data_IF_007859408284
#
_entry.id   IF_007859408284
#
_cell.length_a   1.000
_cell.length_b   1.000
_cell.length_c   1.000
_cell.angle_alpha   90.00
_cell.angle_beta   90.00
_cell.angle_gamma   90.00
#
_symmetry.space_group_name_H-M   'P 1'
#
loop_
_entity.id
_entity.type
_entity.pdbx_description
1 polymer ?
#
# COMPACT_ATOMS: atom_id res chain seq x y z
N UNK A 1 -4.55 64.93 10.93
CA UNK A 1 -4.16 64.31 9.13
C UNK A 1 -3.91 62.84 9.48
N UNK A 2 -4.86 61.64 9.11
CA UNK A 2 -4.45 60.62 9.23
C UNK A 2 -4.45 59.87 7.61
N UNK A 3 -2.94 59.39 7.73
CA UNK A 3 -2.87 57.93 6.85
C UNK A 3 -3.42 56.63 6.98
N UNK A 4 -4.08 56.18 6.37
CA UNK A 4 -4.89 55.24 5.58
C UNK A 4 -3.97 53.42 5.79
N UNK A 5 -3.94 52.99 6.16
CA UNK A 5 -3.31 51.08 6.48
C UNK A 5 -3.27 50.65 5.21
N UNK A 6 -3.40 51.51 4.03
CA UNK A 6 -3.59 50.52 2.24
C UNK A 6 -2.67 50.97 1.90
N UNK A 7 -1.59 51.28 1.98
CA UNK A 7 -0.54 51.60 1.67
C UNK A 7 0.94 50.74 1.69
N UNK A 8 0.90 49.34 1.68
CA UNK A 8 1.56 48.18 1.96
C UNK A 8 1.33 47.07 1.18
N UNK A 9 0.76 47.76 -0.56
CA UNK A 9 0.79 46.62 -1.29
C UNK A 9 1.12 46.55 -2.76
N UNK A 10 2.07 47.16 -2.96
CA UNK A 10 3.21 47.27 -4.15
C UNK A 10 4.57 47.25 -4.23
N UNK A 11 4.93 46.04 -3.62
CA UNK A 11 6.82 45.47 -4.54
C UNK A 11 5.86 44.09 -5.16
N UNK A 12 6.07 44.19 -6.07
CA UNK A 12 5.96 43.21 -6.85
C UNK A 12 7.12 42.53 -7.09
N UNK A 13 7.53 41.05 -6.01
CA UNK A 13 8.33 40.42 -6.35
C UNK A 13 7.49 39.07 -7.48
N UNK A 14 8.08 39.31 -8.40
CA UNK A 14 7.36 38.33 -9.32
C UNK A 14 7.44 37.20 -8.93
N UNK A 15 6.80 36.32 -9.08
CA UNK A 15 6.74 34.92 -8.75
C UNK A 15 7.81 34.28 -9.78
N UNK A 16 9.30 34.15 -9.07
CA UNK A 16 10.24 33.14 -9.73
C UNK A 16 9.73 32.08 -10.04
N UNK A 17 8.86 32.10 -11.62
CA UNK A 17 8.70 30.63 -12.41
C UNK A 17 9.88 30.45 -12.51
N UNK A 18 10.07 28.71 -11.86
CA UNK A 18 10.90 27.99 -12.09
C UNK A 18 10.30 27.61 -13.35
N UNK A 19 11.09 27.77 -14.29
CA UNK A 19 11.31 26.94 -15.87
C UNK A 19 11.89 26.19 -15.41
N UNK A 20 11.05 24.75 -15.31
CA UNK A 20 11.27 23.30 -15.38
C UNK A 20 12.97 23.28 -16.55
N UNK A 21 13.70 23.50 -15.83
CA UNK A 21 15.36 23.06 -16.71
C UNK A 21 15.51 22.07 -17.82
N UNK A 22 15.63 22.90 -18.54
CA UNK A 22 15.77 22.01 -20.13
C UNK A 22 16.95 20.68 -19.33
N UNK A 23 16.43 20.01 -19.50
CA UNK A 23 17.57 18.52 -19.09
C UNK A 23 18.66 18.75 -19.91
N UNK A 24 19.30 19.07 -19.16
CA UNK A 24 20.90 19.34 -19.63
C UNK A 24 21.55 18.05 -19.99
N UNK A 25 22.06 18.21 -21.18
CA UNK A 25 23.05 17.64 -21.94
C UNK A 25 24.80 16.44 -20.95
N UNK A 26 23.93 16.05 -19.86
CA UNK A 26 24.68 15.41 -19.36
C UNK A 26 25.28 14.02 -20.47
N UNK A 27 26.26 13.63 -20.93
CA UNK A 27 26.56 12.95 -21.86
C UNK A 27 26.53 11.85 -21.45
N UNK A 28 25.16 11.57 -22.08
CA UNK A 28 24.23 10.53 -21.76
C UNK A 28 25.21 9.37 -22.32
N UNK A 29 24.90 8.37 -21.62
CA UNK A 29 25.30 6.84 -22.14
C UNK A 29 24.35 6.65 -23.24
N UNK A 30 24.25 5.64 -24.89
CA UNK A 30 23.93 6.17 -25.71
C UNK A 30 22.94 4.87 -25.72
N UNK A 31 22.44 4.51 -24.60
CA UNK A 31 21.20 3.18 -24.59
C UNK A 31 20.42 3.84 -23.46
N UNK A 32 20.63 5.29 -23.18
CA UNK A 32 19.64 5.77 -22.09
C UNK A 32 18.76 6.84 -23.51
N UNK A 33 17.59 6.52 -23.20
CA UNK A 33 16.16 7.47 -24.23
C UNK A 33 16.32 8.71 -23.91
N UNK A 34 16.23 9.79 -24.99
CA UNK A 34 16.11 11.26 -24.42
C UNK A 34 14.73 11.45 -23.17
N UNK A 35 15.30 12.40 -22.18
CA UNK A 35 14.31 13.03 -21.65
C UNK A 35 13.17 13.05 -22.18
N UNK A 36 12.18 12.51 -21.67
CA UNK A 36 10.62 12.14 -22.51
C UNK A 36 10.20 12.62 -21.22
N UNK A 37 8.60 13.85 -21.60
CA UNK A 37 7.92 14.14 -20.45
C UNK A 37 7.06 13.30 -20.54
N UNK A 38 6.89 12.57 -19.02
CA UNK A 38 5.90 11.73 -18.63
C UNK A 38 4.86 11.63 -18.04
N UNK A 39 3.48 11.44 -18.27
CA UNK A 39 2.33 11.80 -17.68
C UNK A 39 2.60 11.44 -16.41
N UNK A 40 2.14 12.75 -15.40
CA UNK A 40 1.77 12.59 -14.23
C UNK A 40 0.75 11.67 -13.57
N UNK A 41 1.11 10.85 -12.24
CA UNK A 41 -0.16 10.74 -11.77
C UNK A 41 -0.71 11.40 -10.83
N UNK A 42 -1.81 10.90 -9.54
CA UNK A 42 -2.69 11.64 -8.58
C UNK A 42 -2.09 12.92 -7.98
N UNK A 43 -0.61 12.14 -7.48
CA UNK A 43 0.32 12.45 -6.73
C UNK A 43 1.92 12.60 -7.24
N UNK A 44 1.67 13.34 -8.88
CA UNK A 44 2.82 14.21 -9.41
C UNK A 44 3.64 12.36 -9.69
N UNK A 45 3.33 11.34 -9.25
CA UNK A 45 4.54 10.24 -10.07
C UNK A 45 4.07 9.87 -11.20
N UNK A 46 5.85 9.21 -11.97
CA UNK A 46 5.25 8.67 -13.44
C UNK A 46 4.25 7.82 -13.72
N UNK A 47 3.51 7.78 -14.61
CA UNK A 47 2.29 7.46 -14.84
C UNK A 47 3.29 5.85 -16.00
N UNK A 48 2.50 4.77 -15.28
CA UNK A 48 3.24 3.63 -16.09
C UNK A 48 2.62 2.85 -16.81
N UNK A 49 1.69 3.52 -17.19
CA UNK A 49 0.41 2.98 -18.66
C UNK A 49 1.37 4.10 -19.81
N UNK A 50 1.91 3.36 -21.16
CA UNK A 50 2.02 4.34 -22.06
C UNK A 50 1.04 5.05 -22.87
N UNK A 51 -0.46 4.02 -23.13
CA UNK A 51 -1.32 4.51 -23.85
C UNK A 51 -1.30 3.89 -25.49
N UNK A 52 -0.12 2.65 -25.50
CA UNK A 52 -0.37 2.41 -26.79
C UNK A 52 -0.49 0.58 -26.18
N UNK A 53 -0.60 0.22 -25.20
CA UNK A 53 -1.07 -1.11 -25.29
C UNK A 53 0.37 -1.71 -24.33
N UNK A 54 0.97 -0.76 -24.03
CA UNK A 54 2.26 -1.39 -23.15
C UNK A 54 2.34 0.00 -22.14
N UNK A 55 3.42 -0.93 -21.09
CA UNK A 55 3.78 -0.20 -19.42
C UNK A 55 5.05 -0.86 -19.15
N UNK A 56 5.16 0.23 -18.57
CA UNK A 56 6.34 0.23 -18.04
C UNK A 56 6.94 0.58 -16.45
N UNK A 57 7.64 -0.32 -15.64
CA UNK A 57 8.00 -0.19 -13.82
C UNK A 57 8.36 0.41 -13.75
N UNK A 58 8.14 0.86 -12.36
CA UNK A 58 7.16 0.38 -11.31
C UNK A 58 5.77 0.62 -12.14
N UNK A 59 4.89 -0.33 -12.04
CA UNK A 59 3.00 0.37 -12.19
C UNK A 59 2.65 0.93 -11.07
N UNK A 60 3.31 1.10 -10.08
CA UNK A 60 3.31 1.86 -8.99
C UNK A 60 4.24 2.01 -7.57
N UNK A 61 4.82 3.62 -8.74
CA UNK A 61 6.15 4.43 -8.24
C UNK A 61 6.15 4.97 -6.84
N UNK A 62 7.25 4.94 -6.26
CA UNK A 62 7.51 5.69 -4.71
C UNK A 62 7.66 4.80 -3.82
N UNK A 63 7.43 4.66 -2.37
CA UNK A 63 7.85 3.76 -1.41
C UNK A 63 6.59 3.01 -1.15
N UNK A 64 6.10 1.73 -1.82
CA UNK A 64 5.05 1.47 -2.27
C UNK A 64 5.36 -0.14 -2.14
N UNK A 65 6.23 -0.74 -1.33
CA UNK A 65 7.14 -1.79 -0.66
C UNK A 65 5.91 -3.30 -0.01
N UNK A 66 6.42 -4.52 -0.40
CA UNK A 66 5.79 -5.93 -0.17
C UNK A 66 4.28 -5.15 -0.48
N UNK A 67 4.42 -5.18 -1.75
CA UNK A 67 2.31 -5.40 -2.39
C UNK A 67 1.84 -6.72 -2.37
N UNK A 68 0.79 -6.47 -1.90
CA UNK A 68 0.01 -7.89 -1.63
C UNK A 68 -1.35 -7.60 -2.33
N UNK A 69 -1.54 -8.40 -3.09
CA UNK A 69 -2.57 -8.11 -4.47
C UNK A 69 -3.89 -9.12 -4.52
N UNK A 70 -4.56 -8.43 -4.52
CA UNK A 70 -6.25 -9.52 -4.20
C UNK A 70 -6.71 -9.74 -5.85
N UNK A 71 -7.56 -10.27 -6.32
CA UNK A 71 -8.37 -10.31 -7.36
C UNK A 71 -9.58 -10.53 -6.74
N UNK A 72 -10.50 -9.77 -6.77
CA UNK A 72 -12.12 -10.24 -7.05
C UNK A 72 -13.19 -9.57 -8.22
N UNK A 73 -13.49 -10.45 -8.09
CA UNK A 73 -14.09 -10.40 -10.22
C UNK A 73 -13.62 -10.24 -11.19
N UNK A 74 -13.93 -9.10 -11.40
CA UNK A 74 -13.31 -7.98 -12.50
C UNK A 74 -12.68 -6.88 -12.19
N UNK A 75 -12.38 -6.78 -10.43
CA UNK A 75 -11.53 -6.02 -9.95
C UNK A 75 -10.31 -6.59 -9.03
N UNK A 76 -9.41 -5.72 -8.97
CA UNK A 76 -7.70 -5.79 -8.55
C UNK A 76 -7.51 -4.74 -7.35
N UNK A 77 -7.19 -4.90 -6.27
CA UNK A 77 -6.82 -4.25 -5.05
C UNK A 77 -5.17 -4.56 -4.71
N UNK A 78 -4.54 -3.73 -4.06
CA UNK A 78 -3.28 -4.09 -3.68
C UNK A 78 -3.08 -2.68 -2.50
N UNK A 79 -2.44 -4.07 -1.57
CA UNK A 79 -1.95 -3.05 -0.46
C UNK A 79 -0.26 -3.43 -0.14
N UNK A 80 0.31 -2.11 0.25
CA UNK A 80 1.47 -1.86 0.72
C UNK A 80 1.84 -2.04 1.76
N UNK A 81 3.56 -2.38 2.73
CA UNK A 81 3.96 -2.14 3.73
C UNK A 81 3.66 -0.22 4.12
N UNK A 82 3.07 0.28 5.09
CA UNK A 82 2.90 1.56 5.43
C UNK A 82 4.07 1.54 7.03
N UNK A 83 4.58 1.37 7.42
CA UNK A 83 5.27 0.94 8.83
C UNK A 83 4.69 1.97 9.33
N UNK A 84 5.31 2.76 10.10
CA UNK A 84 4.49 4.25 10.90
C UNK A 84 3.80 5.24 10.49
N UNK A 85 3.59 5.10 9.25
CA UNK A 85 2.84 6.01 8.37
C UNK A 85 0.86 5.53 9.10
N UNK A 86 0.20 6.98 9.05
CA UNK A 86 -1.39 7.00 9.29
C UNK A 86 -1.70 8.27 8.85
N UNK A 87 -3.07 8.02 8.36
CA UNK A 87 -3.66 6.50 7.72
C UNK A 87 -3.00 6.07 6.97
N UNK A 88 -2.94 4.98 7.23
CA UNK A 88 -2.22 3.56 6.75
C UNK A 88 -2.92 2.00 5.62
N UNK A 89 -1.74 1.32 5.40
CA UNK A 89 -2.10 0.21 4.47
C UNK A 89 -3.14 0.77 3.45
N UNK A 90 -3.01 1.75 2.71
CA UNK A 90 -3.51 2.22 1.82
C UNK A 90 -3.65 1.68 1.10
N UNK A 91 -4.72 0.93 0.35
CA UNK A 91 -5.45 -0.01 -0.77
C UNK A 91 -5.82 1.01 -2.21
N UNK A 92 -4.84 0.29 -3.09
CA UNK A 92 -5.57 0.69 -4.51
C UNK A 92 -6.51 -0.05 -5.25
N UNK A 93 -6.91 0.15 -6.11
CA UNK A 93 -8.00 -0.45 -7.30
C UNK A 93 -7.53 -0.28 -8.27
N UNK A 94 -7.66 -1.36 -9.00
CA UNK A 94 -7.37 -1.24 -10.49
C UNK A 94 -8.06 -2.32 -11.78
N UNK A 95 -8.69 -2.40 -12.40
CA UNK A 95 -9.15 -3.16 -13.73
C UNK A 95 -8.20 -3.95 -14.77
N UNK A 96 -6.98 -3.16 -14.42
CA UNK A 96 -5.75 -3.92 -16.04
C UNK A 96 -4.44 -3.96 -15.26
N UNK A 97 -4.40 -4.02 -13.82
CA UNK A 97 -2.68 -4.52 -12.98
C UNK A 97 -2.02 -3.33 -13.31
N UNK A 98 -2.41 -1.69 -14.47
CA UNK A 98 -1.47 -1.00 -14.60
C UNK A 98 -1.77 0.38 -13.78
N UNK A 99 -3.13 0.46 -14.26
CA UNK A 99 -3.68 1.95 -13.91
C UNK A 99 -4.50 1.96 -12.63
N UNK A 100 -3.96 1.86 -11.40
CA UNK A 100 -4.40 2.02 -10.30
C UNK A 100 -4.47 3.53 -9.48
N UNK A 101 -5.84 3.34 -8.98
CA UNK A 101 -6.18 4.81 -8.00
C UNK A 101 -6.63 4.18 -6.43
N UNK A 102 -6.10 4.94 -4.97
CA UNK A 102 -5.95 4.79 -4.07
C UNK A 102 -7.81 4.58 -3.41
N UNK A 103 -8.15 3.63 -2.62
CA UNK A 103 -9.77 3.38 -2.91
C UNK A 103 -10.26 3.61 -0.90
N UNK A 104 -9.14 3.23 -0.25
CA UNK A 104 -9.47 3.54 0.93
C UNK A 104 -7.90 3.11 1.98
N UNK A 105 -7.91 3.91 3.14
CA UNK A 105 -6.55 3.38 4.09
C UNK A 105 -7.44 2.52 5.13
N UNK A 106 -7.02 1.23 5.47
CA UNK A 106 -7.31 0.01 6.27
C UNK A 106 -7.61 0.66 7.24
N UNK A 107 -5.93 1.40 8.06
CA UNK A 107 -5.52 1.55 9.13
C UNK A 107 -5.78 3.20 9.30
N UNK A 108 -6.63 3.24 10.48
CA UNK A 108 -6.68 5.11 10.80
C UNK A 108 -6.09 5.33 12.55
N UNK A 109 -5.58 4.15 12.86
CA UNK A 109 -4.26 4.24 14.13
C UNK A 109 -3.74 3.99 14.22
N UNK A 110 -2.44 4.39 14.92
CA UNK A 110 -1.12 3.87 14.96
C UNK A 110 -1.35 2.35 15.83
N UNK A 111 -0.51 1.71 15.20
CA UNK A 111 -0.74 0.67 15.75
C UNK A 111 1.12 -0.14 16.29
N UNK A 112 2.21 0.58 15.64
CA UNK A 112 3.39 0.08 15.20
C UNK A 112 3.83 0.08 14.21
N UNK A 113 5.00 -0.44 13.96
CA UNK A 113 5.30 -0.44 12.27
C UNK A 113 4.92 -1.35 11.41
N UNK A 114 4.13 -0.96 10.78
CA UNK A 114 3.67 -2.43 9.62
C UNK A 114 4.07 -2.66 8.47
N UNK A 115 4.57 -4.08 8.72
CA UNK A 115 5.68 -4.53 7.81
C UNK A 115 4.79 -5.49 6.65
N UNK A 116 5.02 -6.01 5.80
CA UNK A 116 4.40 -6.76 4.80
C UNK A 116 3.09 -7.56 5.17
N UNK A 117 1.89 -6.67 4.32
CA UNK A 117 0.53 -7.18 4.72
C UNK A 117 0.39 -8.18 3.99
N UNK A 118 -0.65 -9.23 4.34
CA UNK A 118 -1.28 -10.02 3.67
C UNK A 118 -2.58 -9.17 3.27
N UNK A 119 -3.30 -9.23 2.18
CA UNK A 119 -5.19 -8.77 2.22
C UNK A 119 -5.30 -9.90 1.23
N UNK A 120 -6.17 -10.66 1.98
CA UNK A 120 -6.98 -11.90 1.22
C UNK A 120 -8.67 -11.65 1.76
N UNK A 121 -9.12 -12.33 0.50
CA UNK A 121 -11.20 -12.57 0.66
C UNK A 121 -11.09 -13.62 1.41
N UNK A 122 -12.22 -14.25 2.19
CA UNK A 122 -12.16 -14.99 2.36
C UNK A 122 -14.03 -15.24 2.84
N UNK A 123 -14.88 -15.75 2.24
CA UNK A 123 -16.38 -15.97 2.07
C UNK A 123 -17.06 -14.61 1.39
N UNK A 124 -17.69 -13.90 2.19
CA UNK A 124 -17.99 -12.22 2.11
C UNK A 124 -17.13 -11.13 2.84
N UNK A 125 -16.01 -11.63 3.21
CA UNK A 125 -15.09 -10.40 4.36
C UNK A 125 -13.85 -10.76 3.38
N UNK A 126 -13.26 -9.46 3.92
CA UNK A 126 -11.57 -9.24 3.26
C UNK A 126 -10.79 -8.65 4.67
N UNK A 127 -9.96 -9.45 4.78
CA UNK A 127 -8.98 -9.57 5.87
C UNK A 127 -7.61 -8.89 5.31
N UNK A 128 -6.89 -8.53 6.34
CA UNK A 128 -5.48 -8.00 6.30
C UNK A 128 -4.56 -8.23 7.21
N UNK A 129 -3.73 -9.72 7.53
CA UNK A 129 -3.19 -9.79 8.48
C UNK A 129 -1.78 -9.08 8.36
N UNK A 130 -1.19 -8.43 9.10
CA UNK A 130 -0.24 -7.37 9.27
C UNK A 130 0.53 -7.26 9.97
N UNK A 131 1.82 -7.64 10.28
CA UNK A 131 2.89 -7.64 10.86
C UNK A 131 3.40 -6.74 11.28
N UNK A 132 3.34 -6.21 12.35
CA UNK A 132 3.55 -5.41 13.41
C UNK A 132 4.75 -5.30 14.12
N UNK A 133 6.01 -4.71 13.84
CA UNK A 133 6.94 -3.97 14.80
C UNK A 133 6.82 -3.21 15.84
N UNK A 134 6.77 -3.72 17.08
CA UNK A 134 6.13 -3.02 18.44
C UNK A 134 6.84 -4.10 19.32
N UNK A 135 6.25 -3.55 20.96
CA UNK A 135 6.43 -4.08 22.34
C UNK A 135 5.74 -4.92 22.85
N UNK A 136 5.71 -6.12 22.67
CA UNK A 136 5.87 -6.97 22.10
C UNK A 136 5.79 -6.96 20.37
N UNK A 137 6.28 -7.28 19.20
CA UNK A 137 6.07 -7.89 17.74
C UNK A 137 4.91 -8.77 17.98
N UNK A 138 4.22 -8.55 17.01
CA UNK A 138 2.70 -9.39 17.14
C UNK A 138 2.36 -9.52 14.98
N UNK A 139 1.49 -10.29 14.78
CA UNK A 139 1.11 -10.31 13.68
C UNK A 139 -0.78 -10.08 14.21
N UNK A 140 -0.86 -9.03 13.54
CA UNK A 140 -2.44 -8.28 14.14
C UNK A 140 -3.34 -8.87 12.71
N UNK A 141 -4.66 -9.03 12.87
CA UNK A 141 -5.96 -9.04 11.77
C UNK A 141 -6.98 -8.15 12.40
N UNK A 142 -7.34 -7.64 10.98
CA UNK A 142 -8.46 -6.71 10.80
C UNK A 142 -9.47 -6.73 9.91
N UNK A 143 -10.62 -6.92 9.27
CA UNK A 143 -11.51 -7.10 8.20
C UNK A 143 -12.50 -6.19 8.29
N UNK A 144 -12.63 -6.39 6.91
CA UNK A 144 -14.49 -5.52 6.69
C UNK A 144 -15.06 -6.07 5.50
N UNK A 145 -16.40 -6.13 5.66
CA UNK A 145 -17.49 -6.74 4.45
C UNK A 145 -17.08 -5.88 3.33
N UNK A 146 -16.61 -4.63 2.93
CA UNK A 146 -16.41 -3.88 2.09
C UNK A 146 -14.97 -3.68 2.29
N UNK A 147 -14.46 -3.27 0.96
CA UNK A 147 -12.88 -3.31 0.49
C UNK A 147 -12.69 -2.11 1.27
N UNK A 148 -13.81 -0.89 0.61
CA UNK A 148 -13.61 0.64 1.12
C UNK A 148 -13.77 0.77 2.87
N UNK A 149 -13.93 -0.29 3.55
CA UNK A 149 -14.43 -0.47 5.06
C UNK A 149 -15.74 0.40 5.02
N UNK A 150 -16.12 0.33 6.65
CA UNK A 150 -15.30 0.34 7.44
C UNK A 150 -14.62 -1.11 8.13
N UNK A 151 -13.43 -0.36 8.42
CA UNK A 151 -12.07 -1.74 8.85
C UNK A 151 -12.19 -2.11 10.49
N UNK A 152 -12.26 -2.82 10.39
CA UNK A 152 -12.17 -3.41 12.13
C UNK A 152 -11.05 -2.89 12.66
N UNK A 153 -11.34 -2.38 14.46
CA UNK A 153 -9.75 -2.44 15.26
C UNK A 153 -8.97 -3.96 14.91
N UNK A 154 -7.49 -3.46 14.41
CA UNK A 154 -6.48 -4.89 14.37
C UNK A 154 -6.42 -5.72 15.99
N UNK A 155 -6.78 -6.52 16.03
CA UNK A 155 -6.67 -7.33 17.17
C UNK A 155 -5.52 -8.78 16.58
N UNK A 156 -4.79 -9.06 17.76
CA UNK A 156 -3.41 -9.77 17.87
C UNK A 156 -3.83 -11.21 17.40
N UNK A 157 -3.04 -12.25 16.71
CA UNK A 157 -2.50 -13.25 16.86
C UNK A 157 -1.61 -14.10 17.70
N UNK A 158 -1.04 -13.16 18.42
CA UNK A 158 -0.03 -13.96 19.25
C UNK A 158 1.27 -14.63 18.49
N UNK A 159 1.57 -14.24 17.37
CA UNK A 159 2.56 -14.59 17.07
C UNK A 159 3.99 -13.57 16.75
N UNK A 160 4.33 -13.52 17.76
CA UNK A 160 5.66 -11.93 18.27
C UNK A 160 6.84 -12.74 17.79
N UNK A 161 6.91 -13.92 17.14
CA UNK A 161 8.36 -14.44 16.85
C UNK A 161 8.18 -14.88 15.27
N UNK A 162 7.41 -14.01 14.18
CA UNK A 162 7.06 -14.32 12.96
C UNK A 162 6.43 -12.93 12.27
N UNK A 163 7.08 -12.78 11.16
CA UNK A 163 6.68 -11.63 9.82
C UNK A 163 6.02 -12.44 8.81
N UNK A 164 5.62 -11.66 7.76
CA UNK A 164 5.18 -12.16 6.53
C UNK A 164 4.66 -12.96 6.51
N UNK A 165 3.22 -12.79 6.79
CA UNK A 165 1.62 -13.74 6.94
C UNK A 165 1.26 -13.85 5.38
N UNK A 166 1.04 -15.06 5.25
CA UNK A 166 0.22 -14.84 3.89
C UNK A 166 -0.92 -16.20 4.18
N UNK A 167 -2.38 -15.99 4.08
CA UNK A 167 -3.47 -16.72 4.08
C UNK A 167 -3.50 -17.47 3.01
N UNK A 168 -3.37 -18.92 3.13
CA UNK A 168 -4.33 -20.06 2.32
C UNK A 168 -5.23 -20.86 2.80
N UNK A 169 -5.83 -21.66 2.27
CA UNK A 169 -6.94 -21.70 2.18
C UNK A 169 -6.66 -23.51 1.66
N UNK A 170 -7.02 -24.56 2.25
CA UNK A 170 -6.91 -25.88 1.69
C UNK A 170 -8.38 -26.51 1.27
N UNK A 171 -7.93 -27.71 0.37
CA UNK A 171 -8.95 -28.50 -0.35
C UNK A 171 -10.46 -28.94 0.69
N UNK A 172 -9.79 -28.70 1.80
CA UNK A 172 -11.14 -29.15 2.72
C UNK A 172 -11.69 -27.91 3.75
N UNK A 173 -11.46 -26.25 2.80
CA UNK A 173 -11.56 -25.35 3.60
C UNK A 173 -10.98 -24.79 4.44
N UNK A 174 -10.08 -25.45 5.32
CA UNK A 174 -8.98 -24.89 5.74
C UNK A 174 -8.26 -24.00 6.07
N UNK A 175 -8.49 -23.22 6.67
CA UNK A 175 -7.78 -21.57 6.62
C UNK A 175 -6.24 -21.92 7.47
N UNK A 176 -4.91 -21.22 6.82
CA UNK A 176 -3.62 -21.41 7.24
C UNK A 176 -3.15 -20.01 7.38
N UNK A 177 -2.10 -19.88 7.85
CA UNK A 177 -1.13 -18.57 7.93
C UNK A 177 0.06 -19.23 7.29
N UNK A 178 0.72 -19.01 6.51
CA UNK A 178 2.39 -19.40 6.68
C UNK A 178 3.05 -18.11 6.55
N UNK A 179 4.35 -17.91 7.16
CA UNK A 179 5.19 -17.30 7.88
C UNK A 179 6.20 -17.40 7.64
N UNK A 180 7.07 -16.09 8.06
CA UNK A 180 8.76 -16.31 8.06
C UNK A 180 8.89 -17.29 8.53
N UNK A 181 10.66 -18.20 8.41
CA UNK A 181 11.14 -18.98 8.75
C UNK A 181 10.53 -20.54 7.91
N UNK A 182 9.40 -20.59 6.80
CA UNK A 182 9.03 -21.33 6.31
C UNK A 182 7.41 -21.98 7.36
N UNK A 183 7.28 -21.47 8.67
CA UNK A 183 6.53 -22.29 9.49
C UNK A 183 4.87 -21.55 8.84
N UNK A 184 3.64 -22.61 9.91
CA UNK A 184 2.71 -22.13 9.07
C UNK A 184 1.91 -22.98 10.49
N UNK A 185 0.30 -22.03 10.51
CA UNK A 185 -0.03 -22.12 11.67
C UNK A 185 -1.92 -22.09 11.14
N UNK A 186 -2.57 -23.17 12.00
CA UNK A 186 -4.23 -23.47 11.36
C UNK A 186 -4.82 -21.80 12.02
N UNK A 187 -6.05 -21.71 11.23
CA UNK A 187 -6.80 -20.45 11.66
C UNK A 187 -8.26 -20.71 12.01
N UNK A 188 -8.55 -20.36 12.96
CA UNK A 188 -9.79 -20.10 13.08
C UNK A 188 -11.26 -20.21 12.12
N UNK A 189 -11.87 -20.57 11.57
CA UNK A 189 -12.97 -20.66 10.59
C UNK A 189 -13.01 -19.18 10.55
N UNK A 190 -13.58 -18.12 11.61
CA UNK A 190 -13.49 -16.83 10.92
C UNK A 190 -12.41 -16.01 11.00
N UNK A 191 -11.29 -16.67 11.25
CA UNK A 191 -9.97 -16.48 10.55
C UNK A 191 -9.37 -14.99 11.62
N UNK A 192 -9.64 -15.23 12.94
CA UNK A 192 -9.19 -13.94 13.81
C UNK A 192 -8.76 -14.41 14.88
N UNK A 193 -8.39 -15.70 14.85
CA UNK A 193 -7.52 -16.49 16.25
C UNK A 193 -6.62 -18.08 14.90
N UNK A 194 -5.41 -17.96 16.13
CA UNK A 194 -4.83 -19.24 15.72
C UNK A 194 -5.65 -20.62 16.49
N UNK A 195 -5.31 -21.23 15.84
CA UNK A 195 -6.14 -23.05 16.23
C UNK A 195 -4.32 -24.30 16.28
N UNK A 196 -4.49 -24.46 17.37
CA UNK A 196 -2.59 -25.24 17.84
C UNK A 196 -1.71 -24.60 17.92
N UNK A 197 -0.53 -25.28 17.89
CA UNK A 197 1.11 -24.95 17.88
C UNK A 197 0.89 -24.50 16.09
N UNK A 198 2.05 -23.61 15.71
CA UNK A 198 2.89 -23.83 14.69
C UNK A 198 3.49 -24.88 14.22
N UNK A 199 3.44 -25.05 13.47
CA UNK A 199 4.23 -26.29 12.52
C UNK A 199 5.31 -25.44 11.09
N UNK A 200 6.57 -26.73 10.89
CA UNK A 200 6.98 -26.39 10.06
C UNK A 200 5.98 -26.86 8.88
N UNK A 201 6.13 -26.04 7.85
CA UNK A 201 5.90 -26.84 6.79
C UNK A 201 6.07 -27.41 5.35
#
# INVERSE_FOLDING_TARGET
MGLDRRGVLALLGAPAAWAAGDCSDAPGLPYLPPCKPWPQGIEGQRKADQGDGRYLNPVLAGDRPDPSVLKDGDDYYLTHSSFEAVPGLLIWHSRDLVNWQPVANALQAFVGSVWAPDLCRHGQRYYLYLPVKAQPNDILVTWADRIEGPWSTPQPLGLPAHIDPTHVTDEHGQRWLFLSGGDRVRLSADGLKTVGAQAHA
#
